data_IF_239400370928
#
_entry.id   IF_239400370928
#
_cell.length_a   1.000
_cell.length_b   1.000
_cell.length_c   1.000
_cell.angle_alpha   90.00
_cell.angle_beta   90.00
_cell.angle_gamma   90.00
#
_symmetry.space_group_name_H-M   'P 1'
#
loop_
_entity.id
_entity.type
_entity.pdbx_description
1 polymer ?
#
# COMPACT_ATOMS: atom_id res chain seq x y z
N UNK A 1 3.19 -12.39 -22.13
CA UNK A 1 4.38 -12.81 -21.30
C UNK A 1 3.91 -11.73 -19.92
N UNK A 2 2.77 -12.40 -19.52
CA UNK A 2 2.46 -11.50 -18.33
C UNK A 2 3.53 -11.90 -16.95
N UNK A 3 4.24 -13.13 -16.92
CA UNK A 3 5.15 -13.56 -15.70
C UNK A 3 5.73 -12.59 -15.47
N UNK A 4 6.46 -12.08 -16.62
CA UNK A 4 8.03 -11.60 -16.31
C UNK A 4 7.80 -9.74 -15.84
N UNK A 5 6.68 -9.20 -16.33
CA UNK A 5 6.34 -7.84 -15.72
C UNK A 5 5.88 -7.65 -14.58
N UNK A 6 5.08 -8.77 -14.01
CA UNK A 6 4.96 -9.12 -12.64
C UNK A 6 5.85 -8.83 -11.63
N UNK A 7 7.31 -9.85 -11.53
CA UNK A 7 8.24 -10.05 -11.18
C UNK A 7 9.21 -8.85 -11.14
N UNK A 8 9.33 -8.11 -11.82
CA UNK A 8 9.88 -6.83 -12.44
C UNK A 8 9.53 -5.76 -11.47
N UNK A 9 7.51 -5.87 -11.38
CA UNK A 9 6.65 -4.89 -10.34
C UNK A 9 7.08 -5.24 -8.97
N UNK A 10 7.01 -6.61 -8.74
CA UNK A 10 7.41 -7.11 -7.18
C UNK A 10 9.14 -6.53 -6.53
N UNK A 11 9.85 -6.81 -7.90
CA UNK A 11 11.29 -6.26 -7.51
C UNK A 11 11.52 -4.93 -6.97
N UNK A 12 10.40 -3.82 -7.97
CA UNK A 12 10.31 -2.56 -7.70
C UNK A 12 9.85 -1.88 -6.48
N UNK A 13 8.65 -2.36 -6.01
CA UNK A 13 8.23 -2.74 -4.60
C UNK A 13 8.84 -2.88 -3.28
N UNK A 14 9.81 -3.92 -3.78
CA UNK A 14 10.77 -4.37 -2.74
C UNK A 14 12.21 -3.42 -2.08
N UNK A 15 12.12 -2.22 -3.31
CA UNK A 15 12.81 -1.53 -3.18
C UNK A 15 12.67 -0.33 -2.69
N UNK A 16 10.77 -0.11 -2.59
CA UNK A 16 10.33 0.92 -2.01
C UNK A 16 9.62 0.67 -0.72
N UNK A 17 9.30 -0.62 -0.57
CA UNK A 17 8.26 -0.90 1.02
C UNK A 17 9.26 -2.21 1.22
N UNK A 18 8.93 -2.04 3.44
CA UNK A 18 8.98 -3.68 3.79
C UNK A 18 8.06 -4.25 3.43
N UNK A 19 8.00 -5.57 3.19
CA UNK A 19 7.35 -6.36 3.39
C UNK A 19 6.97 -7.44 4.55
N UNK A 20 6.07 -7.18 5.27
CA UNK A 20 5.46 -7.92 6.14
C UNK A 20 4.75 -9.07 5.92
N UNK A 21 5.60 -10.30 5.86
CA UNK A 21 4.97 -11.50 5.59
C UNK A 21 5.13 -11.69 4.26
N UNK A 22 6.40 -11.42 3.89
CA UNK A 22 6.27 -11.29 2.38
C UNK A 22 6.46 -12.43 1.61
N UNK A 23 5.96 -13.28 1.72
CA UNK A 23 4.99 -14.94 0.82
C UNK A 23 3.41 -14.26 0.76
N UNK A 24 2.82 -14.27 1.65
CA UNK A 24 1.35 -13.52 1.53
C UNK A 24 1.40 -12.43 0.62
N UNK A 25 1.84 -11.02 0.44
CA UNK A 25 1.90 -10.02 -0.10
C UNK A 25 2.44 -10.31 -1.52
N UNK A 26 3.71 -11.34 -1.71
CA UNK A 26 3.50 -11.74 -2.86
C UNK A 26 2.62 -12.93 -4.07
N UNK A 27 1.53 -12.99 -3.01
CA UNK A 27 0.48 -13.84 -3.73
C UNK A 27 -0.19 -12.50 -3.96
N UNK A 28 -0.96 -12.32 -2.66
CA UNK A 28 -2.11 -11.07 -2.82
C UNK A 28 -1.26 -10.38 -4.57
N UNK A 29 0.03 -9.38 -4.69
CA UNK A 29 0.00 -8.88 -5.48
C UNK A 29 -0.17 -9.57 -7.24
N UNK A 30 0.24 -10.59 -6.83
CA UNK A 30 0.39 -11.54 -8.14
C UNK A 30 -1.15 -11.65 -8.80
N UNK A 31 -1.72 -11.99 -7.44
CA UNK A 31 -3.35 -12.35 -8.30
C UNK A 31 -4.16 -10.87 -8.25
N UNK A 32 -3.81 -9.98 -7.66
CA UNK A 32 -4.30 -8.65 -8.19
C UNK A 32 -2.93 -7.23 -9.15
N UNK A 33 -3.16 -7.46 -9.79
CA UNK A 33 -1.66 -6.58 -10.08
C UNK A 33 -1.83 -4.93 -10.50
N UNK A 34 -3.37 -4.96 -10.74
CA UNK A 34 -3.38 -3.47 -10.24
C UNK A 34 -3.10 -2.60 -9.12
N UNK A 35 -3.20 -3.59 -7.62
CA UNK A 35 -2.83 -2.95 -6.33
C UNK A 35 -0.90 -2.97 -6.84
N UNK A 36 -0.38 -3.59 -7.24
CA UNK A 36 0.94 -3.47 -7.81
C UNK A 36 1.21 -1.73 -8.05
N UNK A 37 0.41 -1.50 -9.39
CA UNK A 37 0.90 -0.11 -10.14
C UNK A 37 0.38 0.91 -9.64
N UNK A 38 -0.69 0.96 -8.57
CA UNK A 38 -0.76 1.79 -7.59
C UNK A 38 -0.03 2.16 -6.44
N UNK A 39 0.79 1.10 -5.91
CA UNK A 39 1.81 0.82 -4.89
C UNK A 39 2.84 1.38 -5.59
N UNK A 40 3.43 1.56 -6.85
CA UNK A 40 4.59 2.17 -7.70
C UNK A 40 4.13 3.83 -7.54
N UNK A 41 3.12 3.73 -8.17
CA UNK A 41 2.31 5.28 -8.32
C UNK A 41 2.53 5.71 -7.09
N UNK A 42 2.12 5.30 -5.96
CA UNK A 42 2.09 5.56 -4.55
C UNK A 42 3.39 6.37 -4.35
N UNK A 43 4.20 6.02 -4.19
CA UNK A 43 5.67 6.32 -3.62
C UNK A 43 6.08 7.98 -4.08
N UNK A 44 6.23 8.04 -5.34
CA UNK A 44 6.45 9.54 -5.38
C UNK A 44 5.30 10.82 -4.41
N UNK A 45 4.53 10.32 -4.49
CA UNK A 45 3.09 10.78 -3.77
C UNK A 45 3.52 11.03 -1.97
N UNK A 46 3.69 9.68 -1.71
CA UNK A 46 4.08 9.25 0.04
C UNK A 46 5.53 10.51 0.06
N UNK A 47 6.74 10.42 -1.01
CA UNK A 47 8.20 10.63 -0.40
C UNK A 47 7.90 12.58 -0.78
N UNK A 48 6.47 12.69 -1.17
CA UNK A 48 6.35 14.54 -1.41
C UNK A 48 5.77 14.94 -0.28
N UNK A 49 4.15 14.20 0.72
CA UNK A 49 4.18 14.98 1.67
C UNK A 49 4.78 14.35 3.00
N UNK A 50 4.88 12.84 3.45
CA UNK A 50 5.81 12.50 4.60
C UNK A 50 7.08 12.59 4.16
N UNK A 51 7.91 13.26 3.21
CA UNK A 51 9.48 13.30 2.91
C UNK A 51 10.04 12.07 2.19
N UNK A 52 11.49 12.44 1.68
CA UNK A 52 11.79 11.59 0.98
C UNK A 52 12.44 10.35 1.60
N UNK A 53 12.54 10.47 3.08
CA UNK A 53 13.52 9.20 3.98
C UNK A 53 11.86 8.34 4.10
N UNK A 54 10.70 8.88 3.85
CA UNK A 54 10.05 8.16 4.90
C UNK A 54 9.34 6.28 4.32
N UNK A 55 9.57 5.54 5.16
CA UNK A 55 9.49 4.30 5.04
C UNK A 55 8.29 3.82 5.08
N UNK A 56 7.84 2.67 4.48
CA UNK A 56 6.44 2.12 3.96
C UNK A 56 6.39 0.60 4.30
N UNK A 57 5.48 0.38 5.01
CA UNK A 57 5.62 -1.44 5.25
C UNK A 57 4.02 -2.04 4.15
N UNK A 58 4.05 -2.93 3.59
CA UNK A 58 2.97 -3.60 2.99
C UNK A 58 2.83 -4.98 3.98
N UNK A 59 1.16 -4.98 4.18
CA UNK A 59 0.88 -6.06 5.12
C UNK A 59 -0.59 -6.58 4.73
N UNK A 60 -0.43 -7.98 4.46
CA UNK A 60 -2.01 -8.51 4.06
C UNK A 60 -2.78 -9.16 5.39
N UNK A 61 -3.50 -8.03 5.49
CA UNK A 61 -4.16 -8.43 6.50
C UNK A 61 -5.71 -9.36 5.81
N UNK A 62 -6.85 -9.73 7.25
CA UNK A 62 -7.89 -10.41 6.51
C UNK A 62 -8.83 -9.88 7.69
N UNK A 63 -10.00 -9.38 6.70
CA UNK A 63 -11.22 -8.76 7.67
C UNK A 63 -11.97 -10.55 8.03
N UNK A 64 -12.18 -10.28 10.19
CA UNK A 64 -12.92 -12.16 10.06
C UNK A 64 -14.42 -11.78 10.08
N UNK A 65 -14.95 -10.70 9.51
CA UNK A 65 -16.50 -10.64 9.74
C UNK A 65 -16.95 -10.53 7.95
N UNK A 66 -15.60 -10.28 7.06
CA UNK A 66 -16.07 -10.79 5.48
C UNK A 66 -16.60 -11.93 5.17
N UNK A 67 -18.00 -12.25 5.09
CA UNK A 67 -18.92 -13.84 4.36
C UNK A 67 -17.86 -14.25 3.63
N UNK A 68 -17.46 -13.70 3.27
CA UNK A 68 -16.55 -14.76 1.63
C UNK A 68 -14.76 -14.72 1.57
N UNK A 69 -14.40 -15.76 1.62
CA UNK A 69 -12.59 -15.72 1.96
C UNK A 69 -11.85 -15.29 1.06
N UNK A 70 -12.60 -14.69 -0.16
CA UNK A 70 -11.92 -13.75 -1.41
C UNK A 70 -11.81 -12.31 -1.18
N UNK A 71 -13.03 -11.56 -0.23
CA UNK A 71 -13.22 -10.76 -0.29
C UNK A 71 -12.32 -10.22 1.58
N UNK A 72 -12.24 -11.67 2.26
CA UNK A 72 -11.47 -10.85 3.37
C UNK A 72 -9.88 -10.25 3.24
N UNK A 73 -9.35 -10.76 2.03
CA UNK A 73 -7.80 -9.95 2.09
C UNK A 73 -7.86 -8.74 1.31
N UNK A 74 -6.88 -7.86 2.77
CA UNK A 74 -7.01 -6.43 2.26
C UNK A 74 -5.13 -6.16 2.39
N UNK A 75 -4.78 -5.37 1.45
CA UNK A 75 -3.07 -5.13 1.56
C UNK A 75 -3.38 -3.34 2.02
N UNK A 76 -2.47 -3.45 3.02
CA UNK A 76 -2.16 -2.12 3.67
C UNK A 76 -0.81 -1.96 3.63
N UNK A 77 -1.07 -0.65 3.03
CA UNK A 77 0.50 0.36 2.83
C UNK A 77 0.47 0.86 4.15
N UNK A 78 1.36 0.78 5.47
CA UNK A 78 1.21 1.26 6.17
C UNK A 78 2.86 2.19 6.38
N UNK A 79 2.46 3.63 6.24
CA UNK A 79 3.44 4.70 6.38
C UNK A 79 3.60 5.21 7.49
N UNK A 80 5.61 4.83 7.49
CA UNK A 80 6.12 4.86 9.24
C UNK A 80 6.26 6.48 9.47
N UNK A 81 5.60 6.95 10.42
CA UNK A 81 6.09 8.28 10.80
C UNK A 81 5.74 8.12 12.61
N UNK A 82 7.04 9.48 12.83
CA UNK A 82 7.82 9.37 14.15
C UNK A 82 7.03 11.16 14.10
N UNK A 83 6.07 11.76 13.52
CA UNK A 83 5.18 12.69 13.97
C UNK A 83 4.05 12.59 14.81
N UNK A 84 3.63 13.72 15.43
CA UNK A 84 2.70 14.18 16.49
C UNK A 84 1.97 13.49 15.60
N UNK A 85 0.89 12.94 16.17
CA UNK A 85 -0.52 12.37 15.42
C UNK A 85 -1.04 13.23 14.94
N UNK A 86 -1.45 14.34 15.37
CA UNK A 86 -2.35 15.49 14.74
C UNK A 86 -1.85 15.79 13.05
N UNK A 87 -0.35 16.08 13.28
CA UNK A 87 0.24 16.09 11.97
C UNK A 87 0.47 15.15 11.38
N UNK A 88 0.31 14.05 11.60
CA UNK A 88 0.43 12.68 10.82
C UNK A 88 -0.56 12.27 9.75
N UNK A 89 -1.95 12.55 10.75
CA UNK A 89 -3.19 12.89 10.26
C UNK A 89 -3.61 13.55 8.86
N UNK A 90 -3.24 15.08 9.60
CA UNK A 90 -3.41 15.79 8.45
C UNK A 90 -2.22 15.39 7.40
N UNK A 91 -1.51 14.72 6.77
CA UNK A 91 -0.36 14.67 6.02
C UNK A 91 -1.52 13.25 5.39
N UNK A 92 -1.79 12.35 6.35
CA UNK A 92 -2.69 11.14 5.65
C UNK A 92 -3.95 11.66 5.05
N UNK A 93 -4.26 12.64 5.42
CA UNK A 93 -5.87 13.24 4.71
C UNK A 93 -5.62 14.11 3.64
N UNK A 94 -4.05 15.09 3.13
CA UNK A 94 -3.42 14.93 2.38
C UNK A 94 -3.44 14.14 1.00
N UNK A 95 -2.87 13.31 1.34
CA UNK A 95 -2.22 12.61 0.93
C UNK A 95 -3.59 11.44 -0.15
N UNK A 96 -4.60 11.18 0.93
CA UNK A 96 -6.04 10.74 0.14
C UNK A 96 -6.81 11.90 -0.44
N UNK A 97 -6.82 12.96 -0.37
CA UNK A 97 -7.01 14.28 -0.84
C UNK A 97 -6.52 14.12 -2.42
N UNK A 98 -5.21 14.66 -2.20
CA UNK A 98 -4.76 14.99 -3.17
C UNK A 98 -4.73 13.50 -4.58
N UNK A 99 -4.80 12.38 -3.86
CA UNK A 99 -4.18 11.20 -4.97
C UNK A 99 -4.50 9.68 -4.41
N UNK A 100 -5.08 9.32 -3.66
CA UNK A 100 -5.39 8.23 -3.24
C UNK A 100 -6.85 7.93 -3.30
N UNK A 101 -7.88 8.89 -2.93
CA UNK A 101 -9.30 8.78 -3.51
C UNK A 101 -9.58 8.77 -4.89
N UNK A 102 -8.87 9.48 -5.76
CA UNK A 102 -8.88 9.03 -7.01
C UNK A 102 -8.33 7.94 -7.79
N UNK A 103 -7.33 6.97 -6.75
CA UNK A 103 -7.25 5.40 -7.32
C UNK A 103 -8.47 4.31 -6.43
N UNK A 104 -9.21 4.80 -5.85
CA UNK A 104 -10.16 4.06 -5.19
C UNK A 104 -10.79 2.65 -5.71
N UNK A 105 -11.34 3.20 -6.84
CA UNK A 105 -11.58 2.31 -8.19
C UNK A 105 -10.95 2.13 -8.55
N UNK A 106 -9.58 1.88 -9.05
CA UNK A 106 -8.46 1.36 -9.48
C UNK A 106 -7.75 0.09 -8.42
N UNK A 107 -7.66 0.45 -7.41
CA UNK A 107 -7.14 -0.51 -6.11
C UNK A 107 -8.70 -1.49 -5.63
N UNK A 108 -9.71 -1.34 -6.02
CA UNK A 108 -10.56 -2.54 -6.29
C UNK A 108 -11.23 -2.61 -4.95
N UNK A 109 -10.91 -1.54 -3.77
CA UNK A 109 -11.33 -1.80 -2.41
C UNK A 109 -10.24 -2.54 -1.81
N UNK A 110 -9.49 -2.85 -1.95
CA UNK A 110 -8.55 -4.11 -1.58
C UNK A 110 -7.01 -3.45 -0.93
N UNK A 111 -6.64 -2.76 -1.40
CA UNK A 111 -5.90 -1.78 -1.16
C UNK A 111 -6.06 -0.09 -0.02
N UNK A 112 -5.26 -0.30 0.96
CA UNK A 112 -5.71 1.01 2.26
C UNK A 112 -4.35 1.13 2.12
N UNK A 113 -4.72 2.33 2.53
CA UNK A 113 -2.62 3.15 3.11
C UNK A 113 -3.51 3.64 4.55
N UNK A 114 -2.02 3.37 5.90
CA UNK A 114 -2.46 4.09 6.71
C UNK A 114 -1.07 4.12 7.45
N UNK A 115 -1.24 4.78 9.00
CA UNK A 115 0.24 5.08 9.52
C UNK A 115 0.72 4.31 10.65
N UNK A 116 1.47 3.86 10.71
CA UNK A 116 2.55 3.17 11.85
C UNK A 116 3.56 4.12 12.40
N UNK A 117 3.12 4.31 13.72
CA UNK A 117 3.51 5.22 14.49
C UNK A 117 4.92 4.32 14.88
N UNK A 118 5.78 5.20 15.00
CA UNK A 118 7.44 4.02 15.21
C UNK A 118 8.15 5.21 16.38
#
# INVERSE_FOLDING_TARGET
MPIEENEARLRLLQGFYTLVNADEVRRFLRVYPDAADVLIEARPHIERIFGSNTRAALEVTFDPDSESLRDSEELFGNIRTSLPVEEALDQLSQFDDEWFLAQLTRAGGRLNFNLEFV
#
